data_IF_128667476699
#
_entry.id   IF_128667476699
#
_cell.length_a   1.000
_cell.length_b   1.000
_cell.length_c   1.000
_cell.angle_alpha   90.00
_cell.angle_beta   90.00
_cell.angle_gamma   90.00
#
_symmetry.space_group_name_H-M   'P 1'
#
loop_
_entity.id
_entity.type
_entity.pdbx_description
1 polymer ?
#
# COMPACT_ATOMS: atom_id res chain seq x y z
N UNK A 1 15.58 -27.10 17.65
CA UNK A 1 15.00 -26.83 16.57
C UNK A 1 14.32 -25.57 16.30
N UNK A 2 15.16 -24.60 16.74
CA UNK A 2 13.88 -23.13 16.90
C UNK A 2 14.49 -22.12 16.06
N UNK A 3 15.79 -22.03 15.06
CA UNK A 3 16.41 -20.59 14.57
C UNK A 3 16.54 -20.68 13.20
N UNK A 4 15.88 -21.86 12.55
CA UNK A 4 15.76 -22.01 11.21
C UNK A 4 14.00 -21.91 10.76
N UNK A 5 13.34 -22.10 12.04
CA UNK A 5 11.74 -21.88 11.67
C UNK A 5 11.33 -20.45 11.80
N UNK A 6 12.23 -19.54 12.77
CA UNK A 6 11.35 -18.29 13.07
C UNK A 6 12.12 -17.36 11.84
N UNK A 7 13.15 -17.50 11.19
CA UNK A 7 13.85 -16.93 10.17
C UNK A 7 12.75 -16.41 9.16
N UNK A 8 11.59 -17.49 8.57
CA UNK A 8 10.74 -16.97 7.03
C UNK A 8 9.70 -16.09 8.12
N UNK A 9 9.14 -16.31 9.17
CA UNK A 9 8.36 -15.45 10.07
C UNK A 9 8.45 -13.93 10.14
N UNK A 10 10.11 -14.03 10.86
CA UNK A 10 10.70 -12.88 10.86
C UNK A 10 10.78 -11.84 9.58
N UNK A 11 11.19 -12.41 8.32
CA UNK A 11 10.91 -11.46 7.01
C UNK A 11 9.84 -11.23 6.63
N UNK A 12 9.00 -12.05 6.77
CA UNK A 12 7.49 -11.63 6.36
C UNK A 12 7.34 -10.66 7.45
N UNK A 13 7.30 -10.55 8.61
CA UNK A 13 7.11 -9.21 9.27
C UNK A 13 8.13 -8.45 8.72
N UNK A 14 8.90 -7.93 8.58
CA UNK A 14 9.99 -6.80 7.58
C UNK A 14 9.18 -6.78 6.94
N UNK A 15 8.81 -7.64 5.93
CA UNK A 15 8.04 -6.76 4.52
C UNK A 15 6.84 -6.26 4.73
N UNK A 16 5.65 -6.88 5.64
CA UNK A 16 5.01 -6.40 5.69
C UNK A 16 4.84 -4.76 6.54
N UNK A 17 6.14 -4.52 7.51
CA UNK A 17 6.58 -2.93 8.02
C UNK A 17 6.92 -2.17 7.12
N UNK A 18 8.07 -2.94 5.87
CA UNK A 18 8.03 -2.12 4.50
C UNK A 18 6.99 -1.85 4.14
N UNK A 19 6.32 -2.46 3.87
CA UNK A 19 5.01 -1.74 2.76
C UNK A 19 4.36 -0.98 3.99
N UNK A 20 4.00 -0.82 5.20
CA UNK A 20 3.38 0.08 5.61
C UNK A 20 3.76 0.89 6.27
N UNK A 21 5.55 1.12 5.97
CA UNK A 21 5.98 2.39 6.14
C UNK A 21 6.21 3.55 4.49
N UNK A 22 6.34 2.66 3.57
CA UNK A 22 6.29 3.30 2.26
C UNK A 22 5.08 3.81 2.06
N UNK A 23 3.68 3.17 2.57
CA UNK A 23 1.96 3.55 2.52
C UNK A 23 2.35 4.90 3.15
N UNK A 24 2.69 4.73 4.88
CA UNK A 24 2.85 6.39 5.47
C UNK A 24 3.42 7.06 5.12
N UNK A 25 4.87 6.91 4.21
CA UNK A 25 5.42 8.22 3.71
C UNK A 25 4.71 8.89 2.40
N UNK A 26 3.39 7.77 1.67
CA UNK A 26 2.84 8.05 0.37
C UNK A 26 1.84 8.72 0.84
N UNK A 27 1.25 8.46 1.98
CA UNK A 27 -0.17 9.13 3.14
C UNK A 27 0.94 10.31 3.72
N UNK A 28 1.81 10.49 4.09
CA UNK A 28 2.14 12.00 4.39
C UNK A 28 2.74 12.79 3.61
N UNK A 29 3.28 12.67 1.92
CA UNK A 29 3.44 13.46 0.92
C UNK A 29 2.22 14.26 0.54
N UNK A 30 1.46 12.44 0.24
CA UNK A 30 0.35 13.26 -0.38
C UNK A 30 -0.86 14.48 0.46
N UNK A 31 -0.75 14.20 1.54
CA UNK A 31 -1.63 15.02 2.60
C UNK A 31 -0.75 16.28 2.51
N UNK A 32 0.43 16.52 2.72
CA UNK A 32 1.45 17.65 2.39
C UNK A 32 1.18 18.24 0.88
N UNK A 33 1.26 17.57 -0.29
CA UNK A 33 1.20 17.76 -1.44
C UNK A 33 0.53 17.13 -2.23
N UNK A 34 -0.71 17.58 -2.27
CA UNK A 34 -1.86 16.76 -3.07
C UNK A 34 -1.98 16.48 -4.83
N UNK A 35 -1.39 17.19 -5.17
CA UNK A 35 -1.06 17.27 -6.47
C UNK A 35 0.41 16.55 -7.08
N UNK A 36 1.23 15.80 -6.32
CA UNK A 36 2.51 15.22 -6.30
C UNK A 36 2.14 13.89 -6.98
N UNK A 37 1.41 13.32 -6.49
CA UNK A 37 0.65 11.67 -6.46
C UNK A 37 -0.20 12.08 -7.99
N UNK A 38 -1.25 12.47 -7.86
CA UNK A 38 -1.56 12.28 -9.47
C UNK A 38 -0.47 13.05 -10.81
N UNK A 39 -0.06 14.00 -10.74
CA UNK A 39 1.10 14.27 -11.53
C UNK A 39 1.97 13.48 -11.77
N UNK A 40 2.50 12.28 -10.85
CA UNK A 40 3.47 11.52 -11.09
C UNK A 40 2.72 10.18 -11.70
N UNK A 41 1.24 10.27 -11.90
CA UNK A 41 0.54 9.27 -12.70
C UNK A 41 0.50 10.08 -13.80
N UNK A 42 1.31 11.34 -14.59
CA UNK A 42 0.91 11.78 -15.93
C UNK A 42 -0.40 12.45 -16.12
N UNK A 43 -1.12 12.75 -14.95
CA UNK A 43 -1.91 13.86 -14.65
C UNK A 43 -1.87 15.39 -14.93
N UNK A 44 -2.78 15.96 -15.52
CA UNK A 44 -2.00 17.36 -15.97
C UNK A 44 -2.41 18.22 -14.73
N UNK A 45 -1.89 19.62 -14.64
CA UNK A 45 -1.63 20.46 -13.86
C UNK A 45 -2.89 20.38 -13.01
N UNK A 46 -3.78 21.03 -13.68
CA UNK A 46 -5.28 21.53 -13.54
C UNK A 46 -6.21 20.67 -13.17
N UNK A 47 -6.07 19.05 -13.45
CA UNK A 47 -6.87 18.24 -13.31
C UNK A 47 -6.09 17.43 -11.97
N UNK A 48 -4.71 17.37 -11.85
CA UNK A 48 -4.04 17.26 -10.40
C UNK A 48 -4.75 18.41 -9.66
N UNK A 49 -5.08 19.84 -9.40
CA UNK A 49 -5.55 20.24 -8.45
C UNK A 49 -6.62 20.34 -8.27
N UNK A 50 -7.91 19.82 -9.16
CA UNK A 50 -8.83 19.68 -9.33
C UNK A 50 -9.48 18.59 -8.42
N UNK A 51 -8.41 17.42 -8.33
CA UNK A 51 -8.20 15.87 -7.06
C UNK A 51 -7.97 16.02 -6.08
N UNK A 52 -7.25 17.38 -6.01
CA UNK A 52 -6.88 17.95 -4.09
C UNK A 52 -7.70 17.34 -2.86
N UNK A 53 -9.00 17.08 -3.07
CA UNK A 53 -9.89 16.75 -2.13
C UNK A 53 -9.58 15.29 -1.53
N UNK A 54 -9.49 14.33 -3.25
CA UNK A 54 -9.69 13.17 -3.17
C UNK A 54 -8.22 12.36 -2.69
N UNK A 55 -7.32 13.09 -3.36
CA UNK A 55 -5.93 12.53 -2.83
C UNK A 55 -6.13 12.91 -1.41
N UNK A 56 -6.29 14.14 -0.64
CA UNK A 56 -6.18 14.00 0.73
C UNK A 56 -7.14 12.79 1.51
N UNK A 57 -8.13 12.36 0.84
CA UNK A 57 -9.06 11.42 1.30
C UNK A 57 -8.04 10.10 1.44
N UNK A 58 -7.39 9.48 0.02
CA UNK A 58 -6.43 8.67 -0.10
C UNK A 58 -5.42 8.72 0.76
N UNK A 59 -4.79 9.43 0.69
CA UNK A 59 -3.69 9.89 1.78
C UNK A 59 -4.05 9.77 3.03
N UNK A 60 -5.48 9.62 3.89
CA UNK A 60 -5.75 9.63 5.38
C UNK A 60 -5.58 8.02 5.41
N UNK A 61 -6.79 7.38 4.26
CA UNK A 61 -6.85 5.92 3.99
C UNK A 61 -5.14 5.31 4.37
N UNK A 62 -4.13 5.56 3.63
CA UNK A 62 -2.84 5.21 3.48
C UNK A 62 -2.28 5.22 5.35
N UNK A 63 -2.72 6.29 5.37
CA UNK A 63 -1.70 6.70 6.78
C UNK A 63 -2.66 5.58 8.01
N UNK A 64 -3.67 5.95 7.80
CA UNK A 64 -4.81 4.94 8.64
C UNK A 64 -4.82 3.25 8.35
N UNK A 65 -4.43 3.08 7.08
CA UNK A 65 -3.78 1.45 7.21
C UNK A 65 -2.52 0.82 7.67
N UNK A 66 -1.65 2.43 7.40
CA UNK A 66 -0.23 1.92 7.72
C UNK A 66 -0.13 1.72 9.21
N UNK A 67 -0.80 2.84 10.11
CA UNK A 67 -1.02 2.97 11.60
C UNK A 67 -1.44 1.37 12.32
N UNK A 68 -2.49 0.83 11.73
CA UNK A 68 -2.95 -0.04 12.05
C UNK A 68 -2.51 -1.31 11.69
N UNK A 69 -1.65 -1.45 10.33
CA UNK A 69 -1.10 -2.86 10.17
C UNK A 69 0.15 -2.67 10.90
N UNK A 70 0.68 -1.80 10.95
CA UNK A 70 1.81 -1.46 11.90
C UNK A 70 1.72 -1.85 13.27
N UNK A 71 0.73 -1.01 13.68
CA UNK A 71 0.59 -1.65 15.39
C UNK A 71 0.02 -2.86 15.88
N UNK A 72 -0.52 -3.67 14.45
CA UNK A 72 -1.26 -4.79 15.02
C UNK A 72 0.03 -5.92 14.42
N UNK A 73 0.94 -5.67 13.64
CA UNK A 73 2.21 -6.86 13.64
C UNK A 73 3.28 -6.41 14.36
N UNK A 74 3.62 -5.30 15.04
CA UNK A 74 4.10 -4.92 16.35
C UNK A 74 4.03 -5.40 17.70
N UNK A 75 2.52 -5.39 17.88
CA UNK A 75 1.72 -5.86 19.04
C UNK A 75 1.44 -7.27 19.21
N UNK A 76 1.45 -7.78 18.15
CA UNK A 76 0.93 -9.56 17.28
C UNK A 76 -0.49 -9.46 18.34
N UNK A 77 -0.69 -10.89 18.01
CA UNK A 77 -1.61 -11.05 18.33
C UNK A 77 -2.89 -11.93 17.08
N UNK A 78 -3.70 -11.97 17.50
CA UNK A 78 -5.35 -12.61 16.79
C UNK A 78 -5.97 -11.56 15.49
N UNK A 79 -5.89 -10.40 16.03
CA UNK A 79 -5.53 -9.08 14.96
C UNK A 79 -5.30 -8.90 14.11
N UNK A 80 -3.69 -9.35 14.02
CA UNK A 80 -2.85 -8.91 13.34
C UNK A 80 -2.94 -9.64 11.77
N UNK A 81 -3.26 -10.81 11.69
CA UNK A 81 -3.59 -11.30 10.17
C UNK A 81 -4.91 -10.53 9.67
N UNK A 82 -6.08 -10.36 10.57
CA UNK A 82 -7.19 -9.42 9.91
C UNK A 82 -6.70 -8.12 9.58
N UNK A 83 -5.88 -7.61 9.87
CA UNK A 83 -5.23 -6.33 9.58
C UNK A 83 -4.32 -6.37 8.34
N UNK A 84 -3.55 -7.03 8.66
CA UNK A 84 -2.69 -7.38 7.24
C UNK A 84 -3.30 -7.83 5.93
N UNK A 85 -4.23 -8.55 6.28
CA UNK A 85 -5.47 -8.98 4.89
C UNK A 85 -6.06 -7.90 4.61
N UNK A 86 -6.69 -7.53 5.16
CA UNK A 86 -7.19 -5.82 5.05
C UNK A 86 -6.79 -5.09 4.25
N UNK A 87 -5.45 -4.54 4.85
CA UNK A 87 -4.35 -3.81 4.16
C UNK A 87 -3.84 -4.59 2.79
N UNK A 88 -4.14 -5.63 2.33
CA UNK A 88 -3.58 -6.36 0.66
C UNK A 88 -4.89 -6.52 0.05
N UNK A 89 -6.30 -6.51 0.79
CA UNK A 89 -6.89 -5.97 -0.12
C UNK A 89 -7.25 -4.88 -0.90
N UNK A 90 -6.99 -3.71 -0.18
CA UNK A 90 -6.71 -2.07 -0.21
C UNK A 90 -5.50 -1.91 -1.75
N UNK A 91 -4.78 -2.53 -1.37
CA UNK A 91 -3.64 -2.51 -2.10
C UNK A 91 -4.04 -3.72 -3.80
N UNK A 92 -5.06 -4.29 -3.31
CA UNK A 92 -5.49 -5.15 -4.42
C UNK A 92 -6.00 -4.19 -5.59
N UNK A 93 -7.24 -3.72 -4.78
CA UNK A 93 -8.37 -2.73 -5.58
C UNK A 93 -7.25 -1.55 -5.99
N UNK A 94 -6.62 -0.83 -5.54
CA UNK A 94 -5.68 -0.06 -5.70
C UNK A 94 -4.97 -0.55 -7.16
N UNK A 95 -3.96 -1.28 -7.34
CA UNK A 95 -3.35 -2.30 -8.34
C UNK A 95 -4.47 -2.41 -9.46
N UNK A 96 -5.87 -2.87 -9.41
CA UNK A 96 -6.97 -3.06 -10.10
C UNK A 96 -7.63 -1.20 -11.02
N UNK A 97 -7.61 -0.65 -10.14
CA UNK A 97 -7.62 1.11 -10.39
C UNK A 97 -6.67 1.73 -11.01
N UNK A 98 -5.39 0.87 -11.03
CA UNK A 98 -4.08 1.78 -11.56
C UNK A 98 -4.00 1.20 -13.07
N UNK A 99 -3.96 0.24 -13.07
CA UNK A 99 -4.68 -0.88 -14.22
C UNK A 99 -5.23 -0.40 -15.23
N UNK A 100 -6.64 -0.04 -14.83
CA UNK A 100 -7.64 0.30 -15.36
C UNK A 100 -7.50 2.11 -15.68
N UNK A 101 -7.34 2.97 -15.07
CA UNK A 101 -6.69 3.95 -15.64
C UNK A 101 -5.60 3.91 -16.55
N UNK A 102 -4.31 3.08 -16.85
CA UNK A 102 -3.79 3.18 -18.04
C UNK A 102 -3.96 2.44 -18.73
N UNK A 103 -5.28 1.80 -18.84
CA UNK A 103 -5.29 1.09 -19.94
C UNK A 103 -6.44 1.78 -20.95
N UNK A 104 -7.20 3.13 -19.96
CA UNK A 104 -8.10 4.18 -20.53
C UNK A 104 -7.59 5.19 -20.98
N UNK A 105 -6.47 5.30 -21.19
CA UNK A 105 -5.20 6.45 -21.30
C UNK A 105 -5.78 7.60 -19.82
N UNK A 106 -6.44 7.52 -18.92
CA UNK A 106 -6.38 8.60 -17.72
C UNK A 106 -5.37 8.51 -17.28
N UNK A 107 -3.83 7.72 -17.74
CA UNK A 107 -3.19 8.14 -16.40
C UNK A 107 -1.76 7.22 -17.30
N UNK A 108 -0.89 7.87 -17.09
CA UNK A 108 0.47 7.33 -17.97
C UNK A 108 0.78 6.01 -17.71
N UNK A 109 0.88 5.30 -18.55
CA UNK A 109 0.81 3.34 -18.44
C UNK A 109 2.09 3.01 -17.19
N UNK A 110 3.25 3.87 -17.56
CA UNK A 110 4.77 3.24 -16.90
C UNK A 110 4.63 3.22 -15.58
N UNK A 111 4.17 4.81 -15.40
CA UNK A 111 3.55 4.99 -13.57
C UNK A 111 2.48 4.33 -12.99
N UNK A 112 1.94 4.05 -13.51
CA UNK A 112 0.50 3.56 -13.09
C UNK A 112 0.81 2.09 -13.04
N UNK A 113 1.34 1.35 -14.47
CA UNK A 113 1.77 0.25 -14.21
C UNK A 113 3.37 -0.55 -13.14
N UNK A 114 4.01 0.11 -13.28
CA UNK A 114 5.14 0.13 -11.96
C UNK A 114 4.07 0.39 -10.52
N UNK A 115 3.72 1.05 -10.35
CA UNK A 115 2.35 0.92 -9.13
C UNK A 115 1.59 0.05 -8.51
N UNK A 116 0.92 -0.59 -9.60
CA UNK A 116 0.30 -1.49 -9.27
C UNK A 116 1.09 -2.91 -9.33
N UNK A 117 2.46 -2.50 -10.02
CA UNK A 117 3.13 -3.95 -10.27
C UNK A 117 3.46 -4.14 -7.80
N UNK A 118 4.10 -3.12 -7.99
CA UNK A 118 4.48 -2.45 -6.05
C UNK A 118 3.64 -2.90 -5.00
N UNK A 119 1.81 -2.69 -5.65
CA UNK A 119 0.81 -2.79 -5.06
C UNK A 119 0.71 -4.23 -4.77
N UNK A 120 0.78 -5.26 -6.28
CA UNK A 120 0.92 -6.37 -6.25
C UNK A 120 1.78 -7.56 -5.40
N UNK A 121 3.02 -6.67 -5.26
CA UNK A 121 3.98 -7.13 -4.73
C UNK A 121 3.82 -7.12 -3.05
N UNK A 122 3.28 -6.19 -2.67
CA UNK A 122 2.41 -5.26 -1.29
C UNK A 122 1.57 -6.93 -0.81
N UNK A 123 0.34 -7.12 -1.78
CA UNK A 123 -0.60 -8.43 -1.53
C UNK A 123 0.31 -9.91 -1.31
N UNK A 124 1.16 -9.59 -2.14
CA UNK A 124 2.22 -11.29 -1.78
C UNK A 124 2.88 -11.56 -0.56
N UNK A 125 3.12 -10.32 0.09
CA UNK A 125 3.73 -10.58 1.15
C UNK A 125 2.68 -10.41 2.43
N UNK A 126 1.65 -9.78 2.11
CA UNK A 126 0.84 -9.75 3.04
C UNK A 126 0.21 -11.43 3.30
N UNK A 127 -0.29 -11.88 2.40
CA UNK A 127 -0.16 -13.55 1.85
C UNK A 127 0.56 -14.20 2.27
N UNK A 128 1.95 -13.90 2.33
CA UNK A 128 2.89 -15.15 2.82
C UNK A 128 3.08 -14.93 4.60
N UNK A 129 2.80 -13.44 4.90
CA UNK A 129 2.73 -13.13 6.47
C UNK A 129 1.83 -13.91 7.01
N UNK A 130 0.17 -13.96 6.25
CA UNK A 130 -0.47 -14.63 6.74
C UNK A 130 -0.43 -16.50 6.76
N UNK A 131 0.19 -16.97 5.64
CA UNK A 131 0.84 -18.36 6.29
C UNK A 131 1.55 -18.50 6.94
N UNK A 132 2.35 -17.82 7.12
CA UNK A 132 3.66 -18.06 8.17
C UNK A 132 3.46 -17.99 9.41
N UNK A 133 1.67 -17.66 10.03
CA UNK A 133 1.80 -17.34 11.23
C UNK A 133 -0.10 -18.23 11.16
N UNK A 134 0.34 -19.49 11.18
CA UNK A 134 -0.81 -20.30 11.74
C UNK A 134 -0.61 -20.93 12.66
#
# INVERSE_FOLDING_TARGET
MDQAQSAPADRARQIVLAVALIRLAVGAVSTAQDTVLPRSLGIDSATAGRMAFITRMFATREIALALGTGAAVVKGGSGARSWVLASALADGFDAVTLVTAARSGRAAKLGSYAAAAGAVAAVGGALWYAATRR
#
